data_IF_755171655172
#
_entry.id   IF_755171655172
#
_cell.length_a   1.000
_cell.length_b   1.000
_cell.length_c   1.000
_cell.angle_alpha   90.00
_cell.angle_beta   90.00
_cell.angle_gamma   90.00
#
_symmetry.space_group_name_H-M   'P 1'
#
loop_
_entity.id
_entity.type
_entity.pdbx_description
1 polymer ?
#
# COMPACT_ATOMS: atom_id res chain seq x y z
N UNK A 1 -23.40 23.27 14.21
CA UNK A 1 -22.77 23.92 12.51
C UNK A 1 -22.40 22.76 11.73
N UNK A 2 -22.79 22.64 10.56
CA UNK A 2 -22.82 21.90 9.17
C UNK A 2 -21.29 22.48 8.98
N UNK A 3 -20.28 22.37 9.15
CA UNK A 3 -19.30 22.37 8.02
C UNK A 3 -19.45 22.83 6.97
N UNK A 4 -19.32 23.84 6.32
CA UNK A 4 -19.90 24.14 4.94
C UNK A 4 -19.13 22.72 4.11
N UNK A 5 -19.28 22.08 3.24
CA UNK A 5 -18.33 20.94 1.91
C UNK A 5 -19.03 21.12 0.83
N UNK A 6 -17.55 21.28 -0.05
CA UNK A 6 -18.07 21.19 -1.48
C UNK A 6 -18.12 19.82 -2.14
N UNK A 7 -19.49 19.40 -2.13
CA UNK A 7 -20.24 18.38 -2.85
C UNK A 7 -19.79 18.12 -4.52
N UNK A 8 -20.10 19.35 -4.79
CA UNK A 8 -20.21 19.73 -6.26
C UNK A 8 -18.72 19.84 -6.82
N UNK A 9 -18.19 19.54 -8.20
CA UNK A 9 -17.49 19.85 -8.38
C UNK A 9 -17.15 21.74 -8.79
N UNK A 10 -15.97 22.08 -8.53
CA UNK A 10 -16.11 23.35 -9.29
C UNK A 10 -16.43 23.78 -10.88
N UNK A 11 -17.20 24.64 -11.00
CA UNK A 11 -17.30 24.98 -12.41
C UNK A 11 -16.26 25.04 -13.28
N UNK A 12 -14.86 25.30 -12.74
CA UNK A 12 -13.61 25.84 -13.79
C UNK A 12 -12.98 24.47 -13.61
N UNK A 13 -12.85 24.14 -12.73
CA UNK A 13 -11.73 22.82 -13.03
C UNK A 13 -12.24 20.89 -12.87
N UNK A 14 -13.98 21.02 -13.15
CA UNK A 14 -14.33 19.62 -12.87
C UNK A 14 -14.55 18.72 -11.48
N UNK A 15 -13.13 19.08 -10.93
CA UNK A 15 -12.93 18.27 -9.34
C UNK A 15 -13.43 19.45 -8.05
N UNK A 16 -13.64 18.53 -7.35
CA UNK A 16 -14.21 18.76 -5.82
C UNK A 16 -12.32 19.07 -5.02
N UNK A 17 -12.76 19.54 -3.87
CA UNK A 17 -11.42 19.84 -3.45
C UNK A 17 -10.64 18.58 -2.61
N UNK A 18 -11.77 17.55 -2.06
CA UNK A 18 -10.94 16.66 -1.76
C UNK A 18 -10.11 15.70 -2.60
N UNK A 19 -10.53 15.47 -3.71
CA UNK A 19 -9.66 14.94 -5.00
C UNK A 19 -8.68 15.42 -5.65
N UNK A 20 -8.97 16.99 -5.72
CA UNK A 20 -7.39 17.20 -5.82
C UNK A 20 -6.64 17.42 -4.34
N UNK A 21 -6.64 17.60 -3.02
CA UNK A 21 -6.20 17.37 -1.87
C UNK A 21 -5.47 16.12 -1.83
N UNK A 22 -5.94 14.90 -2.52
CA UNK A 22 -5.04 13.20 -2.27
C UNK A 22 -4.98 13.49 -3.87
N UNK A 23 -5.07 13.94 -4.90
CA UNK A 23 -3.39 13.95 -5.68
C UNK A 23 -2.62 14.24 -5.41
N UNK A 24 -2.45 15.52 -4.87
CA UNK A 24 -1.58 16.46 -4.24
C UNK A 24 -0.87 15.60 -2.84
N UNK A 25 -1.29 15.05 -2.16
CA UNK A 25 -0.79 13.97 -1.48
C UNK A 25 0.04 12.63 -1.90
N UNK A 26 -0.74 12.60 -2.49
CA UNK A 26 -0.12 11.62 -3.81
C UNK A 26 1.07 11.21 -4.28
N UNK A 27 1.46 12.93 -5.06
CA UNK A 27 2.08 13.09 -5.73
C UNK A 27 3.33 13.53 -4.58
N UNK A 28 3.05 13.59 -3.62
CA UNK A 28 4.43 14.12 -2.45
C UNK A 28 4.77 12.48 -1.93
N UNK A 29 3.64 11.26 -1.60
CA UNK A 29 4.25 9.74 -1.86
C UNK A 29 5.25 9.49 -2.52
N UNK A 30 5.23 9.74 -3.98
CA UNK A 30 5.57 9.37 -5.24
C UNK A 30 7.19 9.90 -4.97
N UNK A 31 7.21 11.61 -4.61
CA UNK A 31 8.48 11.87 -4.48
C UNK A 31 9.49 11.14 -3.23
N UNK A 32 8.30 10.51 -2.30
CA UNK A 32 9.36 10.18 -1.13
C UNK A 32 9.52 8.64 -1.62
N UNK A 33 8.80 8.01 -2.13
CA UNK A 33 9.17 6.65 -2.31
C UNK A 33 9.91 6.47 -3.08
N UNK A 34 10.08 7.41 -4.29
CA UNK A 34 11.02 7.73 -5.78
C UNK A 34 12.64 8.18 -4.90
N UNK A 35 12.89 9.03 -3.78
CA UNK A 35 13.92 8.97 -3.24
C UNK A 35 14.32 8.01 -2.33
N UNK A 36 13.54 6.74 -2.04
CA UNK A 36 14.22 6.23 -1.26
C UNK A 36 14.77 4.77 -2.44
N UNK A 37 13.65 4.86 -3.76
CA UNK A 37 14.27 4.13 -4.36
C UNK A 37 15.28 4.01 -5.54
N UNK A 38 15.59 5.34 -5.85
CA UNK A 38 17.08 6.23 -5.96
C UNK A 38 18.25 5.88 -5.19
N UNK A 39 18.00 5.86 -3.77
CA UNK A 39 18.80 5.53 -3.00
C UNK A 39 19.23 4.06 -3.20
N UNK A 40 18.43 3.61 -3.17
CA UNK A 40 18.24 1.42 -3.50
C UNK A 40 19.21 1.54 -4.83
N UNK A 41 18.96 2.24 -5.61
CA UNK A 41 19.41 1.44 -7.18
C UNK A 41 20.88 2.00 -6.74
N UNK A 42 21.62 3.74 -5.85
CA UNK A 42 22.38 4.04 -6.45
C UNK A 42 23.58 2.85 -5.49
N UNK A 43 23.04 2.31 -4.26
CA UNK A 43 23.65 1.49 -3.48
C UNK A 43 24.17 0.37 -4.46
N UNK A 44 22.91 -0.09 -4.37
CA UNK A 44 22.99 -1.50 -5.54
C UNK A 44 24.07 -1.45 -6.51
N UNK A 45 24.32 -0.22 -7.31
CA UNK A 45 25.27 0.39 -8.84
C UNK A 45 26.85 0.68 -7.63
N UNK A 46 26.71 0.76 -6.77
CA UNK A 46 28.39 1.14 -6.02
C UNK A 46 28.36 0.34 -5.24
N UNK A 47 28.05 -1.10 -5.19
CA UNK A 47 28.11 -2.17 -4.21
C UNK A 47 28.88 -3.24 -5.03
N UNK A 48 30.14 -3.94 -5.40
CA UNK A 48 30.29 -5.02 -5.95
C UNK A 48 30.07 -6.02 -6.16
N UNK A 49 29.52 -6.29 -4.68
CA UNK A 49 28.70 -7.76 -4.18
C UNK A 49 27.46 -7.24 -3.93
N UNK A 50 26.01 -7.39 -4.14
CA UNK A 50 24.90 -7.17 -3.37
C UNK A 50 24.09 -8.63 -3.46
N UNK A 51 23.67 -8.75 -2.19
CA UNK A 51 23.54 -8.45 -1.00
C UNK A 51 24.98 -8.49 -0.03
N UNK A 52 25.91 -8.77 -0.77
CA UNK A 52 27.27 -9.29 -0.39
C UNK A 52 27.18 -10.48 0.74
N UNK A 53 28.15 -9.67 1.70
CA UNK A 53 28.38 -11.02 3.14
C UNK A 53 27.51 -9.75 4.03
N UNK A 54 26.53 -11.24 4.80
CA UNK A 54 25.85 -11.07 5.81
C UNK A 54 26.26 -11.75 6.68
N UNK A 55 26.87 -10.84 7.85
CA UNK A 55 27.05 -12.23 8.52
C UNK A 55 28.13 -13.21 8.67
N UNK A 56 29.02 -12.82 7.66
CA UNK A 56 29.99 -13.59 7.25
C UNK A 56 29.78 -14.73 6.41
N UNK A 57 28.29 -14.57 6.16
CA UNK A 57 28.00 -15.80 4.87
C UNK A 57 27.82 -15.01 3.40
N UNK A 58 28.25 -15.67 2.55
CA UNK A 58 28.52 -14.75 1.09
C UNK A 58 26.89 -14.79 1.01
N UNK A 59 26.12 -13.99 -0.07
CA UNK A 59 24.87 -14.09 -0.75
C UNK A 59 25.06 -13.58 -2.17
N UNK A 60 25.20 -14.31 -2.96
CA UNK A 60 25.28 -14.14 -4.39
C UNK A 60 23.78 -13.02 -5.02
N UNK A 61 23.04 -14.04 -4.97
CA UNK A 61 21.14 -13.09 -5.09
C UNK A 61 20.50 -12.99 -3.98
N UNK A 62 19.45 -11.76 -4.37
CA UNK A 62 18.93 -11.54 -3.41
C UNK A 62 17.52 -12.16 -2.98
N UNK A 63 17.52 -13.28 -4.09
CA UNK A 63 16.52 -14.66 -3.74
C UNK A 63 17.72 -15.57 -1.90
N UNK A 64 18.48 -15.68 -2.18
CA UNK A 64 19.04 -16.05 -1.02
C UNK A 64 18.83 -15.54 0.44
N UNK A 65 18.41 -14.55 0.56
CA UNK A 65 18.00 -13.49 1.79
C UNK A 65 17.07 -13.96 1.77
N UNK A 66 15.90 -13.38 0.55
CA UNK A 66 14.30 -13.61 0.90
C UNK A 66 14.11 -14.15 -0.02
N UNK A 67 12.84 -14.55 0.55
CA UNK A 67 12.18 -15.78 -0.38
C UNK A 67 11.05 -15.06 -1.42
N UNK A 68 11.19 -15.26 -2.54
CA UNK A 68 10.61 -14.77 -3.93
C UNK A 68 9.41 -15.36 -3.79
N UNK A 69 8.72 -16.68 -3.62
CA UNK A 69 7.38 -17.49 -3.43
C UNK A 69 6.69 -16.85 -2.99
N UNK A 70 7.11 -16.02 -1.29
CA UNK A 70 5.89 -16.01 -0.47
C UNK A 70 5.69 -14.39 -1.03
N UNK A 71 7.34 -13.50 -1.54
CA UNK A 71 6.88 -12.30 -2.43
C UNK A 71 5.92 -12.24 -3.33
N UNK A 72 5.80 -13.31 -4.15
CA UNK A 72 5.02 -13.33 -4.77
C UNK A 72 3.59 -13.43 -4.64
N UNK A 73 3.47 -14.38 -3.70
CA UNK A 73 2.13 -14.43 -3.19
C UNK A 73 1.62 -13.48 -2.82
N UNK A 74 2.02 -13.23 -1.87
CA UNK A 74 1.92 -11.43 -1.24
C UNK A 74 1.55 -10.59 -2.42
N UNK A 75 1.81 -10.25 -3.50
CA UNK A 75 1.97 -9.41 -4.77
C UNK A 75 0.77 -9.67 -5.35
N UNK A 76 0.27 -11.05 -5.72
CA UNK A 76 -1.11 -11.54 -5.78
C UNK A 76 -2.10 -11.24 -5.13
N UNK A 77 -1.75 -11.18 -3.50
CA UNK A 77 -3.01 -10.78 -2.94
C UNK A 77 -3.21 -8.97 -2.75
N UNK A 78 -2.27 -8.32 -3.19
CA UNK A 78 -2.33 -7.28 -3.16
C UNK A 78 -3.29 -7.01 -4.53
N UNK A 79 -2.69 -7.30 -5.38
CA UNK A 79 -3.30 -6.95 -6.69
C UNK A 79 -4.87 -7.44 -6.34
N UNK A 80 -5.32 -8.53 -6.47
CA UNK A 80 -6.67 -9.12 -5.94
C UNK A 80 -7.13 -8.00 -4.89
N UNK A 81 -6.95 -7.79 -3.85
CA UNK A 81 -7.45 -6.63 -3.40
C UNK A 81 -7.42 -5.35 -3.80
N UNK A 82 -6.57 -4.53 -4.31
CA UNK A 82 -6.81 -3.57 -5.68
C UNK A 82 -8.04 -3.92 -6.29
N UNK A 83 -8.38 -4.44 -6.58
CA UNK A 83 -9.47 -4.87 -7.99
C UNK A 83 -10.62 -4.85 -6.72
N UNK A 84 -10.82 -6.08 -5.47
CA UNK A 84 -11.83 -5.82 -4.61
C UNK A 84 -12.11 -4.28 -4.60
N UNK A 85 -11.56 -3.37 -4.25
CA UNK A 85 -11.51 -2.14 -3.66
C UNK A 85 -12.33 -1.55 -5.25
N UNK A 86 -11.92 -1.48 -6.35
CA UNK A 86 -12.51 -0.76 -7.54
C UNK A 86 -14.22 -1.26 -7.25
N UNK A 87 -14.01 -2.87 -7.63
CA UNK A 87 -15.55 -3.12 -7.19
C UNK A 87 -16.33 -2.73 -6.12
N UNK A 88 -16.01 -2.22 -5.10
CA UNK A 88 -16.61 -2.10 -3.97
C UNK A 88 -16.64 -0.55 -4.26
N UNK A 89 -16.61 0.56 -4.82
CA UNK A 89 -16.78 1.41 -5.84
C UNK A 89 -17.96 1.49 -6.75
N UNK A 90 -17.59 0.69 -7.58
CA UNK A 90 -18.47 -0.12 -8.44
C UNK A 90 -19.57 -0.14 -8.05
N UNK A 91 -19.51 -0.52 -7.13
CA UNK A 91 -20.94 -1.13 -6.15
C UNK A 91 -21.81 -0.14 -5.52
N UNK A 92 -21.35 0.82 -5.58
CA UNK A 92 -22.28 2.04 -4.63
C UNK A 92 -22.73 2.89 -5.54
N UNK A 93 -21.70 2.95 -7.04
CA UNK A 93 -22.53 3.40 -8.04
C UNK A 93 -23.81 2.58 -8.81
N UNK A 94 -23.87 1.80 -8.84
CA UNK A 94 -24.97 0.76 -8.67
C UNK A 94 -25.48 1.00 -7.73
N UNK A 95 -25.87 1.71 -6.68
CA UNK A 95 -26.69 1.24 -5.24
C UNK A 95 -26.87 0.38 -4.91
N UNK A 96 -25.55 -0.54 -5.02
CA UNK A 96 -26.07 -1.88 -4.51
C UNK A 96 -25.27 -2.22 -3.36
N UNK A 97 -25.43 -1.87 -1.86
CA UNK A 97 -24.86 -1.67 -1.07
C UNK A 97 -24.40 -2.91 -0.14
N UNK A 98 -24.93 -3.98 -0.27
CA UNK A 98 -24.76 -5.37 -0.03
C UNK A 98 -23.04 -5.80 -0.62
N UNK A 99 -23.46 -5.58 -2.06
CA UNK A 99 -22.01 -5.60 -2.42
C UNK A 99 -21.09 -4.91 -2.38
N UNK A 100 -21.25 -3.50 -1.89
CA UNK A 100 -20.03 -2.78 -1.53
C UNK A 100 -19.48 -3.37 -0.29
N UNK A 101 -20.25 -4.18 1.47
CA UNK A 101 -19.54 -4.42 2.05
C UNK A 101 -19.12 -5.64 2.21
N UNK A 102 -18.91 -6.53 1.00
CA UNK A 102 -18.76 -7.69 0.43
C UNK A 102 -17.54 -7.19 0.20
N UNK A 103 -17.30 -6.44 -0.78
CA UNK A 103 -15.54 -6.10 -1.89
C UNK A 103 -14.77 -5.47 -0.61
N UNK A 104 -15.46 -4.29 0.13
CA UNK A 104 -14.69 -3.83 0.86
C UNK A 104 -14.32 -4.38 2.38
N UNK A 105 -14.92 -5.23 3.03
CA UNK A 105 -14.64 -6.58 3.74
C UNK A 105 -13.43 -7.35 3.04
N UNK A 106 -13.72 -7.93 2.10
CA UNK A 106 -12.50 -8.42 1.03
C UNK A 106 -11.25 -7.40 0.87
N UNK A 107 -11.13 -6.44 0.52
CA UNK A 107 -9.98 -5.26 0.30
C UNK A 107 -9.56 -5.37 1.55
N UNK A 108 -9.96 -5.16 2.82
CA UNK A 108 -9.44 -4.96 4.38
C UNK A 108 -9.17 -6.68 4.86
N UNK A 109 -9.69 -7.59 4.25
CA UNK A 109 -9.47 -9.21 4.10
C UNK A 109 -8.14 -9.38 3.87
N UNK A 110 -7.69 -8.92 2.92
CA UNK A 110 -6.58 -9.33 1.73
C UNK A 110 -5.50 -8.34 2.15
N UNK A 111 -5.59 -7.24 2.33
CA UNK A 111 -5.01 -6.07 3.69
C UNK A 111 -4.49 -6.39 4.51
N UNK A 112 -5.19 -7.17 5.46
CA UNK A 112 -4.44 -8.38 6.21
C UNK A 112 -4.10 -9.47 5.88
N UNK A 113 -4.45 -9.77 5.48
CA UNK A 113 -3.48 -11.21 4.95
C UNK A 113 -2.12 -10.65 4.32
N UNK A 114 -1.56 -9.96 3.64
CA UNK A 114 -0.95 -9.29 3.31
C UNK A 114 0.37 -8.88 4.24
N UNK A 115 -0.21 -7.85 5.32
CA UNK A 115 0.64 -7.60 6.53
C UNK A 115 0.94 -9.09 7.46
N UNK A 116 0.05 -9.79 7.64
CA UNK A 116 0.26 -10.86 8.40
C UNK A 116 1.08 -12.15 7.72
N UNK A 117 1.65 -11.90 6.36
CA UNK A 117 2.69 -12.88 5.97
C UNK A 117 3.98 -11.89 5.92
N UNK A 118 3.67 -10.98 5.52
CA UNK A 118 5.42 -9.83 5.91
C UNK A 118 5.46 -9.99 7.30
N UNK A 119 4.58 -10.19 8.51
CA UNK A 119 5.11 -9.81 9.57
C UNK A 119 5.54 -11.48 9.92
N UNK A 120 5.28 -12.61 9.21
CA UNK A 120 6.03 -13.64 9.44
C UNK A 120 7.49 -14.10 8.72
N UNK A 121 7.18 -12.76 7.13
CA UNK A 121 8.97 -12.94 7.14
C UNK A 121 9.56 -12.25 7.42
N UNK A 122 9.30 -11.11 8.71
CA UNK A 122 9.82 -10.19 9.41
C UNK A 122 10.18 -11.12 10.65
N UNK A 123 9.13 -11.82 11.31
CA UNK A 123 9.71 -12.26 12.46
C UNK A 123 10.90 -13.65 12.31
N UNK A 124 10.28 -14.27 10.75
CA UNK A 124 11.68 -15.07 10.27
C UNK A 124 13.28 -14.83 10.16
N UNK A 125 13.45 -13.24 9.84
CA UNK A 125 14.73 -12.65 9.24
C UNK A 125 14.75 -12.25 10.51
N UNK A 126 14.67 -11.70 12.05
CA UNK A 126 15.09 -11.49 12.99
C UNK A 126 14.92 -12.14 14.06
N UNK A 127 14.17 -14.22 14.22
CA UNK A 127 14.65 -15.33 14.56
C UNK A 127 16.35 -15.59 14.02
N UNK A 128 16.64 -15.33 12.24
CA UNK A 128 17.97 -15.32 12.08
C UNK A 128 18.79 -14.70 12.24
N UNK A 129 18.65 -13.37 13.66
CA UNK A 129 19.34 -12.23 13.70
C UNK A 129 19.36 -11.65 12.57
N UNK A 130 18.66 -11.04 11.29
CA UNK A 130 19.13 -10.18 10.41
C UNK A 130 18.33 -8.95 11.30
N UNK A 131 19.01 -7.89 11.19
CA UNK A 131 18.63 -6.48 11.63
C UNK A 131 19.15 -5.53 10.54
N UNK A 132 18.80 -4.57 10.66
CA UNK A 132 19.24 -3.50 9.72
C UNK A 132 20.14 -2.98 9.93
N UNK A 133 21.37 -3.06 11.17
CA UNK A 133 21.98 -2.64 11.18
C UNK A 133 23.38 -3.81 10.14
N UNK A 134 23.28 -5.04 10.07
CA UNK A 134 24.10 -6.06 9.66
C UNK A 134 24.21 -5.94 8.52
N UNK A 135 23.43 -4.87 7.72
CA UNK A 135 24.13 -5.23 6.15
C UNK A 135 23.17 -3.97 5.54
N UNK A 136 24.17 -2.93 4.64
CA UNK A 136 23.24 -1.57 3.61
C UNK A 136 22.45 -2.14 3.16
N UNK A 137 22.34 -3.62 2.35
CA UNK A 137 21.29 -4.44 1.99
C UNK A 137 19.45 -4.47 3.22
N UNK A 138 19.90 -5.00 4.16
CA UNK A 138 19.15 -5.09 5.23
C UNK A 138 18.49 -3.65 5.58
N UNK A 139 19.32 -2.49 6.14
CA UNK A 139 18.49 -1.14 6.28
C UNK A 139 17.73 -0.91 5.14
N UNK A 140 18.02 -1.05 3.63
CA UNK A 140 17.18 -0.04 2.57
C UNK A 140 16.01 -1.14 2.31
N UNK A 141 16.11 -2.44 2.90
CA UNK A 141 15.32 -3.63 2.02
C UNK A 141 13.96 -2.95 4.08
N UNK A 142 14.60 -3.19 4.82
CA UNK A 142 13.56 -2.65 5.91
C UNK A 142 13.04 -1.43 5.84
N UNK A 143 13.45 -0.43 5.91
CA UNK A 143 13.27 0.94 5.42
C UNK A 143 11.84 0.89 4.62
N UNK A 144 12.49 0.53 3.42
CA UNK A 144 10.99 0.61 2.04
C UNK A 144 9.97 -0.71 2.38
N UNK A 145 10.69 -1.52 3.06
CA UNK A 145 9.09 -2.49 2.81
C UNK A 145 8.38 -1.77 4.58
N UNK A 146 9.32 -1.39 5.32
CA UNK A 146 8.26 -1.13 6.68
C UNK A 146 7.73 0.62 6.62
N UNK A 147 8.15 1.30 5.57
CA UNK A 147 7.75 2.15 5.61
C UNK A 147 6.25 2.29 4.63
N UNK A 148 6.13 0.95 3.47
CA UNK A 148 5.22 0.97 2.68
C UNK A 148 4.32 -0.08 3.70
N UNK A 149 4.79 -0.94 4.80
CA UNK A 149 3.92 -1.56 5.82
C UNK A 149 3.00 -0.60 6.38
N UNK A 150 3.66 1.17 6.65
CA UNK A 150 2.79 1.76 7.77
C UNK A 150 2.39 2.35 6.90
N UNK A 151 1.71 2.42 5.54
CA UNK A 151 1.06 3.07 4.54
C UNK A 151 0.07 2.06 4.24
N UNK A 152 0.11 0.73 3.88
CA UNK A 152 -0.87 -0.60 4.19
C UNK A 152 -1.89 -0.39 5.34
N UNK A 153 -1.37 0.24 6.76
CA UNK A 153 -2.07 0.24 8.13
C UNK A 153 -2.57 1.06 7.84
N UNK A 154 -2.43 2.26 7.65
CA UNK A 154 -3.08 3.83 7.24
C UNK A 154 -4.18 3.44 6.34
N UNK A 155 -4.05 2.64 5.46
CA UNK A 155 -4.99 2.26 4.03
C UNK A 155 -6.08 1.34 4.71
N UNK A 156 -5.87 0.70 5.87
CA UNK A 156 -6.35 -0.59 6.53
C UNK A 156 -7.35 0.10 7.52
N UNK A 157 -6.85 1.48 8.35
CA UNK A 157 -7.63 2.10 9.36
C UNK A 157 -8.87 2.93 8.34
N UNK A 158 -8.23 3.69 7.13
CA UNK A 158 -9.29 4.47 6.93
C UNK A 158 -10.26 3.69 6.00
N UNK A 159 -10.10 2.03 5.24
CA UNK A 159 -11.15 1.36 4.56
C UNK A 159 -12.27 0.53 6.12
N UNK A 160 -11.20 0.00 7.08
CA UNK A 160 -11.85 -0.22 8.39
C UNK A 160 -13.15 0.89 8.73
N UNK A 161 -12.80 2.22 8.87
CA UNK A 161 -13.59 3.20 8.66
C UNK A 161 -14.98 3.19 8.02
N UNK A 162 -14.53 3.38 7.03
CA UNK A 162 -15.47 3.39 5.90
C UNK A 162 -16.67 2.16 6.04
N UNK A 163 -16.35 1.11 6.46
CA UNK A 163 -16.72 -0.14 6.26
C UNK A 163 -17.68 -0.66 7.39
N UNK A 164 -17.10 0.12 8.34
CA UNK A 164 -17.50 0.21 9.76
C UNK A 164 -19.28 1.38 9.97
N UNK A 165 -17.86 2.24 10.92
CA UNK A 165 -18.91 3.30 11.10
C UNK A 165 -19.15 4.13 10.66
N UNK A 166 -18.20 4.71 8.98
CA UNK A 166 -18.69 5.62 7.83
C UNK A 166 -20.09 4.93 7.43
N UNK A 167 -20.44 3.35 7.37
CA UNK A 167 -21.14 3.07 6.31
C UNK A 167 -22.91 3.41 6.93
N UNK A 168 -22.77 4.54 7.90
CA UNK A 168 -24.11 4.91 8.12
C UNK A 168 -24.40 6.29 7.18
N UNK A 169 -23.27 6.71 6.99
CA UNK A 169 -22.80 8.13 6.13
C UNK A 169 -23.86 7.73 4.78
N UNK A 170 -24.31 6.55 4.47
CA UNK A 170 -24.74 6.11 3.54
C UNK A 170 -26.37 6.49 2.97
N UNK A 171 -26.73 6.28 4.35
CA UNK A 171 -28.43 6.74 4.54
C UNK A 171 -28.49 8.40 4.63
N UNK A 172 -27.87 8.91 5.00
CA UNK A 172 -28.05 10.28 4.96
C UNK A 172 -26.95 11.11 3.89
N UNK A 173 -26.11 11.15 3.21
CA UNK A 173 -25.86 11.28 2.30
C UNK A 173 -24.73 10.59 1.15
N UNK A 174 -25.52 9.86 0.48
CA UNK A 174 -25.03 8.60 -0.41
C UNK A 174 -23.72 9.18 -1.52
N UNK A 175 -23.98 10.54 -1.73
CA UNK A 175 -22.62 10.97 -2.77
C UNK A 175 -21.71 11.39 -2.00
N UNK A 176 -21.70 12.34 -0.88
CA UNK A 176 -20.63 12.08 -0.02
C UNK A 176 -19.66 10.90 0.13
N UNK A 177 -20.98 10.16 1.04
CA UNK A 177 -19.90 8.91 1.24
C UNK A 177 -19.45 8.39 -0.06
N UNK A 178 -19.66 8.43 -1.32
CA UNK A 178 -19.12 7.48 -2.28
C UNK A 178 -17.96 8.13 -2.82
N UNK A 179 -17.91 9.75 -2.66
CA UNK A 179 -16.74 10.53 -3.60
C UNK A 179 -15.83 10.15 -2.00
N UNK A 180 -16.32 9.93 -0.74
CA UNK A 180 -14.88 9.31 0.49
C UNK A 180 -14.26 8.39 0.29
N UNK A 181 -15.00 7.05 -0.61
CA UNK A 181 -14.50 5.98 -0.97
C UNK A 181 -14.09 5.51 -2.30
N UNK A 182 -14.39 6.46 -3.16
CA UNK A 182 -13.38 6.92 -3.98
C UNK A 182 -11.93 7.50 -3.81
N UNK A 183 -11.74 8.35 -3.09
CA UNK A 183 -10.70 9.01 -2.52
C UNK A 183 -10.01 7.54 -1.63
N UNK A 184 -10.17 7.20 -0.84
CA UNK A 184 -9.91 6.03 0.26
C UNK A 184 -9.60 4.96 -0.84
N UNK A 185 -9.96 4.43 -2.17
CA UNK A 185 -9.81 3.70 -3.56
C UNK A 185 -8.81 4.36 -3.96
N UNK A 186 -8.47 5.25 -4.53
CA UNK A 186 -7.36 6.14 -5.23
C UNK A 186 -5.86 5.72 -4.05
N UNK A 187 -6.02 6.26 -2.69
CA UNK A 187 -4.77 5.99 -2.05
C UNK A 187 -4.68 4.25 -1.59
N UNK A 188 -5.53 3.83 -1.84
CA UNK A 188 -5.10 2.13 -1.60
C UNK A 188 -4.70 1.51 -3.06
N UNK A 189 -5.23 2.10 -3.92
CA UNK A 189 -4.38 1.56 -5.89
C UNK A 189 -3.08 2.18 -5.78
N UNK A 190 -3.13 3.54 -4.85
CA UNK A 190 -1.04 4.09 -5.11
C UNK A 190 -0.36 2.97 -4.60
N UNK A 191 -0.71 2.89 -2.91
CA UNK A 191 -0.23 1.57 -1.92
C UNK A 191 0.08 0.60 -2.80
N UNK A 192 -1.10 -0.06 -3.58
CA UNK A 192 -0.52 -1.24 -4.72
C UNK A 192 0.27 -1.61 -5.69
N UNK A 193 0.44 -0.04 -6.07
CA UNK A 193 0.81 0.29 -7.47
C UNK A 193 2.53 0.45 -6.33
N UNK A 194 3.02 1.00 -5.43
CA UNK A 194 3.99 1.21 -4.72
C UNK A 194 4.83 -0.49 -4.93
N UNK A 195 3.87 -0.95 -4.30
CA UNK A 195 4.19 -2.42 -3.93
C UNK A 195 4.87 -3.40 -5.16
N UNK A 196 3.63 -2.98 -6.18
CA UNK A 196 4.36 -3.75 -7.35
C UNK A 196 5.70 -3.46 -8.16
N UNK A 197 5.93 -2.08 -7.87
CA UNK A 197 7.92 -1.48 -7.83
C UNK A 197 8.47 -1.95 -7.28
N UNK A 198 8.18 -2.04 -5.79
CA UNK A 198 9.18 -2.40 -4.40
C UNK A 198 9.36 -4.06 -4.51
N UNK A 199 8.48 -5.05 -5.14
CA UNK A 199 9.08 -6.61 -5.22
C UNK A 199 9.74 -6.58 -6.26
N UNK A 200 9.62 -6.37 -7.19
CA UNK A 200 10.90 -6.44 -8.16
C UNK A 200 11.71 -5.71 -8.24
N UNK A 201 12.47 -4.60 -7.70
CA UNK A 201 13.24 -3.61 -7.22
C UNK A 201 13.72 -4.46 -6.19
N UNK A 202 13.31 -5.20 -5.04
CA UNK A 202 14.52 -5.66 -3.94
C UNK A 202 14.09 -7.04 -3.73
N UNK A 203 13.39 -7.87 -4.35
CA UNK A 203 13.52 -9.00 -4.86
C UNK A 203 14.37 -9.26 -5.46
N UNK A 204 14.22 -9.39 -6.66
CA UNK A 204 14.74 -9.57 -8.32
C UNK A 204 15.82 -8.98 -8.37
N UNK A 205 16.19 -7.72 -8.18
CA UNK A 205 17.81 -7.21 -8.71
C UNK A 205 18.18 -6.96 -7.35
#
# INVERSE_FOLDING_TARGET
>A
MDIPYTAAPRTDTGVYNGKLGVWLFLASEVMLFGGLFSAYIFLRIGAPEWPGMIKGVMYETSFDVLSVPIGTFNTMVLIASSVTMVMAWASLMMKNFSRFRLYLGLTILLGLLFLIVKAFEYGDKFSHHFYPAESTFLAIYFTLTGLHGLHVVGGLIVNAYLWGPGSKMWKSDPQRFTNRVEIAGLYWHFVDIVWIFLFPTIYLL
#
